data_IF_506192422241
#
_entry.id   IF_506192422241
#
_cell.length_a   1.000
_cell.length_b   1.000
_cell.length_c   1.000
_cell.angle_alpha   90.00
_cell.angle_beta   90.00
_cell.angle_gamma   90.00
#
_symmetry.space_group_name_H-M   'P 1'
#
loop_
_entity.id
_entity.type
_entity.pdbx_description
1 polymer ?
#
# COMPACT_ATOMS: atom_id res chain seq x y z
N UNK A 1 4.16 13.56 -10.64
CA UNK A 1 3.83 13.11 -9.30
C UNK A 1 2.30 12.75 -9.34
N UNK A 2 2.36 11.91 -9.19
CA UNK A 2 0.36 11.42 -9.05
C UNK A 2 0.08 11.89 -7.98
N UNK A 3 -1.41 11.81 -8.08
CA UNK A 3 -1.99 12.62 -7.03
C UNK A 3 -2.62 11.47 -6.16
N UNK A 4 -2.93 11.68 -4.56
CA UNK A 4 -3.00 10.44 -3.98
C UNK A 4 -4.44 10.62 -3.62
N UNK A 5 -4.98 9.24 -3.33
CA UNK A 5 -6.62 9.07 -2.67
C UNK A 5 -6.11 7.49 -2.06
N UNK A 6 -6.94 7.91 -0.55
CA UNK A 6 -7.19 7.19 0.35
C UNK A 6 -8.59 6.73 0.45
N UNK A 7 -8.86 5.18 0.31
CA UNK A 7 -10.10 4.79 0.58
C UNK A 7 -11.00 5.37 1.92
N UNK A 8 -12.52 5.16 2.04
CA UNK A 8 -12.79 5.12 2.91
C UNK A 8 -12.46 4.03 3.94
N UNK A 9 -12.40 2.60 3.63
CA UNK A 9 -11.64 1.76 4.13
C UNK A 9 -10.48 1.74 4.56
N UNK A 10 -9.72 1.94 3.94
CA UNK A 10 -7.93 2.25 4.47
C UNK A 10 -8.45 3.24 4.94
N UNK A 11 -8.45 4.08 5.24
CA UNK A 11 -8.67 5.30 6.13
C UNK A 11 -8.78 4.41 7.77
N UNK A 12 -10.38 3.81 7.60
CA UNK A 12 -10.41 2.90 8.88
C UNK A 12 -9.47 2.12 9.21
N UNK A 13 -8.74 1.27 8.25
CA UNK A 13 -8.15 0.09 8.33
C UNK A 13 -6.11 0.74 9.06
N UNK A 14 -6.21 1.95 8.77
CA UNK A 14 -5.04 3.06 9.14
C UNK A 14 -5.12 3.40 10.24
N UNK A 15 -6.30 3.70 10.78
CA UNK A 15 -6.69 4.14 12.33
C UNK A 15 -6.11 3.09 12.99
N UNK A 16 -6.37 1.95 12.58
CA UNK A 16 -5.89 0.61 13.85
C UNK A 16 -4.69 0.03 13.95
N UNK A 17 -3.91 0.69 13.14
CA UNK A 17 -2.27 0.51 12.75
C UNK A 17 -1.59 1.11 14.23
N UNK A 18 -0.93 0.22 15.00
CA UNK A 18 -0.04 1.20 16.11
C UNK A 18 1.24 1.07 15.00
N UNK A 19 1.70 2.29 14.49
CA UNK A 19 2.89 1.95 14.16
C UNK A 19 4.46 2.59 14.47
N UNK A 20 4.83 1.98 14.46
CA UNK A 20 6.49 2.03 14.81
C UNK A 20 6.92 3.58 14.46
N UNK A 21 8.09 4.42 14.44
CA UNK A 21 8.19 5.37 14.27
C UNK A 21 9.38 4.43 12.63
N UNK A 22 9.78 3.48 12.92
CA UNK A 22 10.61 2.79 11.81
C UNK A 22 9.38 2.29 10.64
N UNK A 23 8.48 1.56 11.14
CA UNK A 23 7.32 1.05 9.67
C UNK A 23 6.75 2.15 9.57
N UNK A 24 6.44 3.46 10.54
CA UNK A 24 5.47 4.62 9.56
C UNK A 24 6.97 5.51 8.16
N UNK A 25 7.83 5.16 9.10
CA UNK A 25 9.20 5.82 8.06
C UNK A 25 9.21 5.11 6.23
N UNK A 26 9.24 3.58 6.63
CA UNK A 26 8.68 3.18 5.67
C UNK A 26 7.19 3.01 4.83
N UNK A 27 5.95 3.48 5.63
CA UNK A 27 5.14 3.91 4.90
C UNK A 27 5.36 4.78 4.00
N UNK A 28 5.64 6.15 5.13
CA UNK A 28 5.79 7.67 4.29
C UNK A 28 6.86 7.64 2.63
N UNK A 29 7.87 6.46 3.04
CA UNK A 29 9.18 6.34 1.72
C UNK A 29 8.60 5.67 0.62
N UNK A 30 7.55 4.50 1.01
CA UNK A 30 7.05 3.63 0.00
C UNK A 30 5.97 4.39 -1.04
N UNK A 31 5.24 5.39 0.09
CA UNK A 31 4.06 5.70 -1.04
C UNK A 31 4.96 7.13 -1.70
N UNK A 32 5.49 7.88 -0.64
CA UNK A 32 6.16 9.05 -1.90
C UNK A 32 7.17 8.34 -2.86
N UNK A 33 7.47 7.32 -3.07
CA UNK A 33 7.97 6.88 -4.53
C UNK A 33 7.72 6.26 -5.44
N UNK A 34 6.06 5.75 -5.17
CA UNK A 34 4.99 5.36 -5.75
C UNK A 34 4.42 6.55 -6.15
N UNK A 35 4.34 8.13 -5.55
CA UNK A 35 3.40 8.93 -6.04
C UNK A 35 4.66 9.47 -7.20
N UNK A 36 5.73 9.45 -6.93
CA UNK A 36 7.35 9.94 -7.60
C UNK A 36 6.95 8.86 -8.84
N UNK A 37 6.13 7.89 -9.33
CA UNK A 37 6.66 6.88 -10.50
C UNK A 37 8.00 6.20 -10.42
N UNK A 38 8.52 6.39 -9.36
CA UNK A 38 9.56 5.59 -9.05
C UNK A 38 9.71 4.20 -8.61
N UNK A 39 10.63 3.57 -8.83
CA UNK A 39 10.28 1.67 -8.36
C UNK A 39 10.70 1.51 -6.87
N UNK A 40 10.10 0.87 -6.15
CA UNK A 40 9.84 0.31 -4.60
C UNK A 40 10.90 -0.54 -4.90
N UNK A 41 11.96 -0.44 -3.91
CA UNK A 41 13.27 -1.67 -3.07
C UNK A 41 12.87 -2.59 -2.83
N UNK A 42 13.62 -3.76 -3.02
CA UNK A 42 13.34 -5.23 -3.02
C UNK A 42 12.34 -5.90 -1.92
N UNK A 43 12.79 -5.13 -0.99
CA UNK A 43 12.40 -5.63 0.35
C UNK A 43 10.75 -5.31 0.46
N UNK A 44 10.19 -4.29 -0.11
CA UNK A 44 8.91 -4.27 -0.01
C UNK A 44 8.29 -5.59 -0.87
N UNK A 45 9.27 -6.17 -1.86
CA UNK A 45 7.91 -7.01 -2.34
C UNK A 45 7.42 -6.50 -3.18
N UNK A 46 7.05 -5.59 -3.70
CA UNK A 46 5.99 -5.22 -4.62
C UNK A 46 5.59 -5.82 -5.82
N UNK A 47 4.26 -6.21 -5.67
CA UNK A 47 3.87 -7.18 -6.68
C UNK A 47 2.20 -6.89 -7.34
N UNK A 48 2.22 -7.17 -8.46
CA UNK A 48 0.64 -6.97 -9.08
C UNK A 48 0.15 -8.20 -8.05
N UNK A 49 -1.02 -8.50 -8.31
CA UNK A 49 -1.73 -9.42 -7.57
C UNK A 49 -2.61 -9.74 -8.72
N UNK A 50 -3.14 -11.64 -8.36
CA UNK A 50 -3.95 -11.90 -8.94
C UNK A 50 -5.36 -12.50 -9.27
N UNK A 51 -6.17 -13.11 -10.16
CA UNK A 51 -7.23 -13.20 -10.03
C UNK A 51 -8.73 -12.39 -10.24
N UNK A 52 -9.18 -12.12 -9.11
CA UNK A 52 -10.43 -11.05 -8.50
C UNK A 52 -9.77 -9.91 -8.59
N UNK A 53 -8.88 -9.79 -7.93
CA UNK A 53 -7.39 -8.65 -7.59
C UNK A 53 -6.69 -8.38 -8.79
N UNK A 54 -6.77 -8.26 -9.89
CA UNK A 54 -5.64 -8.23 -11.24
C UNK A 54 -5.79 -7.35 -11.36
N UNK A 55 -6.04 -5.66 -11.12
CA UNK A 55 -6.32 -4.85 -10.91
C UNK A 55 -5.82 -3.79 -9.85
N UNK A 56 -4.73 -4.38 -9.10
CA UNK A 56 -4.07 -4.18 -7.86
C UNK A 56 -3.13 -4.98 -7.40
N UNK A 57 -2.41 -3.75 -6.94
CA UNK A 57 -0.79 -4.16 -6.34
C UNK A 57 -0.75 -4.43 -5.16
N UNK A 58 0.47 -4.84 -4.30
CA UNK A 58 0.49 -5.04 -3.02
C UNK A 58 1.93 -4.64 -3.09
N UNK A 59 2.57 -3.54 -2.02
CA UNK A 59 3.58 -3.76 -0.97
C UNK A 59 3.77 -3.97 0.47
N UNK A 60 4.99 -4.71 1.00
CA UNK A 60 5.20 -4.61 1.64
C UNK A 60 6.23 -3.34 3.09
N UNK A 61 4.86 -3.69 4.38
CA UNK A 61 6.08 -2.47 4.56
C UNK A 61 6.56 -2.98 6.17
N UNK A 62 6.50 -4.40 6.79
CA UNK A 62 6.81 -5.20 7.12
C UNK A 62 6.22 -6.84 6.19
N UNK A 63 7.03 -7.87 7.84
CA UNK A 63 6.77 -9.23 6.72
C UNK A 63 5.55 -9.38 6.52
N UNK A 64 4.56 -8.74 7.79
CA UNK A 64 2.86 -8.89 7.58
C UNK A 64 1.84 -7.77 7.87
N UNK A 65 2.32 -7.12 7.59
CA UNK A 65 1.79 -5.25 7.61
C UNK A 65 1.71 -5.01 5.86
N UNK A 66 0.96 -5.30 5.33
CA UNK A 66 1.07 -4.61 3.56
C UNK A 66 0.25 -3.88 3.40
N UNK A 67 0.04 -3.18 1.88
CA UNK A 67 -0.88 -1.89 1.86
C UNK A 67 -1.31 -2.50 0.23
N UNK A 68 -2.86 -2.42 -0.06
CA UNK A 68 -3.46 -3.24 -1.15
C UNK A 68 -3.33 -1.25 -2.20
N UNK A 69 -2.94 -1.07 -3.08
CA UNK A 69 -3.09 -0.06 -3.84
C UNK A 69 -3.38 0.12 -5.58
N UNK A 70 -3.56 1.14 -5.89
CA UNK A 70 -3.84 0.78 -7.91
C UNK A 70 -3.12 2.05 -7.97
N UNK A 71 -3.51 2.46 -9.55
CA UNK A 71 -3.01 3.21 -10.23
C UNK A 71 -3.76 3.87 -11.78
N UNK A 72 -4.67 4.76 -11.51
CA UNK A 72 -5.55 4.56 -12.09
C UNK A 72 -5.76 6.54 -12.67
N UNK A 73 -5.23 6.87 -13.56
CA UNK A 73 -5.72 8.37 -14.04
C UNK A 73 -5.12 8.85 -13.42
N UNK A 74 -3.90 8.85 -13.64
CA UNK A 74 -3.08 10.14 -12.75
C UNK A 74 -2.95 9.64 -11.34
N UNK A 75 -3.51 8.91 -10.47
CA UNK A 75 -4.43 8.73 -9.42
C UNK A 75 -3.52 7.56 -8.57
N UNK A 76 -2.77 7.80 -7.05
CA UNK A 76 -2.23 6.53 -6.54
C UNK A 76 -3.51 6.28 -5.65
N UNK A 77 -4.37 5.15 -5.96
CA UNK A 77 -5.15 4.85 -4.71
C UNK A 77 -4.99 3.80 -4.00
N UNK A 78 -4.83 4.39 -2.44
CA UNK A 78 -4.29 3.27 -1.54
C UNK A 78 -5.59 2.70 -1.16
N UNK A 79 -6.10 1.38 -1.23
CA UNK A 79 -7.40 0.97 -1.15
C UNK A 79 -7.59 0.24 0.26
N UNK A 80 -6.30 -0.44 0.54
CA UNK A 80 -6.50 -1.57 2.05
C UNK A 80 -4.99 -1.64 2.48
N UNK A 81 -5.22 -1.41 4.04
CA UNK A 81 -4.24 -1.91 4.59
C UNK A 81 -4.56 -2.77 5.74
N UNK A 82 -3.61 -3.91 6.06
CA UNK A 82 -3.34 -4.48 7.25
C UNK A 82 -2.21 -5.71 7.20
N UNK A 83 -3.01 -6.87 8.27
CA UNK A 83 -2.37 -8.29 7.85
C UNK A 83 -2.53 -8.64 6.26
N UNK A 84 -1.79 -9.87 6.08
CA UNK A 84 -2.32 -10.74 4.98
C UNK A 84 -3.55 -11.52 5.28
N UNK A 85 -3.63 -11.90 6.73
CA UNK A 85 -5.22 -12.58 6.81
C UNK A 85 -6.11 -12.00 6.41
N UNK A 86 -5.89 -10.40 7.29
CA UNK A 86 -7.17 -9.60 7.37
C UNK A 86 -7.41 -8.97 6.15
N UNK A 87 -6.57 -9.07 5.29
CA UNK A 87 -7.03 -8.62 3.86
C UNK A 87 -7.53 -9.83 2.58
N UNK A 88 -7.29 -10.51 2.90
CA UNK A 88 -7.30 -11.83 2.02
C UNK A 88 -8.25 -13.33 2.63
N UNK A 89 -8.88 -12.67 3.29
CA UNK A 89 -9.90 -13.99 3.72
C UNK A 89 -11.33 -13.84 3.23
#
# INVERSE_FOLDING_TARGET
>A
MLKLFRTKIFLKEYAKIKFTDKLYMKYIVYVTTLLKEEDLPLESRNNQLKGNWNEFCEFHISGDLLVIYKIKNDTLYLTRIGTHSQLFT
#
